data_IF_209075486845
#
_entry.id   IF_209075486845
#
_cell.length_a   1.000
_cell.length_b   1.000
_cell.length_c   1.000
_cell.angle_alpha   90.00
_cell.angle_beta   90.00
_cell.angle_gamma   90.00
#
_symmetry.space_group_name_H-M   'P 1'
#
loop_
_entity.id
_entity.type
_entity.pdbx_description
1 polymer ?
#
# COMPACT_ATOMS: atom_id res chain seq x y z
N UNK A 1 36.99 3.42 11.41
CA UNK A 1 35.72 2.43 10.82
C UNK A 1 35.54 0.87 11.10
N UNK A 2 34.53 0.33 11.36
CA UNK A 2 34.35 -1.52 11.95
C UNK A 2 34.51 -2.05 10.77
N UNK A 3 33.94 -1.63 9.68
CA UNK A 3 33.33 -2.54 8.97
C UNK A 3 34.58 -2.27 7.19
N UNK A 4 34.68 -1.16 7.20
CA UNK A 4 35.93 -0.87 6.31
C UNK A 4 37.14 -0.29 6.68
N UNK A 5 37.69 -0.55 8.11
CA UNK A 5 38.88 -0.95 8.50
C UNK A 5 39.89 0.29 8.16
N UNK A 6 38.69 1.38 7.45
CA UNK A 6 40.03 2.70 7.31
C UNK A 6 39.75 3.48 8.90
N UNK A 7 41.04 4.60 9.01
CA UNK A 7 40.86 5.70 10.10
C UNK A 7 39.71 6.82 9.07
N UNK A 8 38.71 6.75 10.14
CA UNK A 8 37.74 8.23 9.87
C UNK A 8 38.40 9.69 10.35
N UNK A 9 39.11 10.39 9.34
CA UNK A 9 39.39 11.40 10.13
C UNK A 9 38.35 12.12 10.66
N UNK A 10 37.16 12.47 10.35
CA UNK A 10 36.27 13.78 10.50
C UNK A 10 35.10 12.87 9.95
N UNK A 11 33.75 13.40 10.76
CA UNK A 11 32.70 12.93 10.68
C UNK A 11 31.65 14.20 10.60
N UNK A 12 31.32 14.43 9.55
CA UNK A 12 30.10 15.31 8.33
C UNK A 12 28.93 15.00 9.39
N UNK A 13 28.28 16.30 9.99
CA UNK A 13 27.00 16.22 10.79
C UNK A 13 25.56 15.44 9.48
N UNK A 14 24.70 14.92 10.14
CA UNK A 14 23.70 14.69 8.94
C UNK A 14 23.26 15.68 8.43
N UNK A 15 23.14 16.23 7.31
CA UNK A 15 21.87 17.56 6.51
C UNK A 15 20.82 16.07 6.34
N UNK A 16 19.95 17.52 8.01
CA UNK A 16 18.27 16.79 7.46
C UNK A 16 17.80 17.32 6.14
N UNK A 17 16.49 16.87 6.16
CA UNK A 17 15.40 16.84 5.19
C UNK A 17 14.34 17.77 5.22
N UNK A 18 14.14 19.16 4.84
CA UNK A 18 13.03 19.78 4.77
C UNK A 18 11.89 20.19 5.82
N UNK A 19 11.37 18.65 4.80
CA UNK A 19 9.93 18.45 6.26
C UNK A 19 10.48 16.62 6.84
N UNK A 20 9.85 16.42 7.34
CA UNK A 20 9.52 14.74 7.97
C UNK A 20 8.52 14.17 7.49
N UNK A 21 7.31 14.67 6.81
CA UNK A 21 6.72 14.22 6.83
C UNK A 21 6.00 14.74 5.54
N UNK A 22 5.04 13.98 4.60
CA UNK A 22 4.66 14.59 3.22
C UNK A 22 6.01 14.01 2.12
N UNK A 23 7.27 13.56 2.45
CA UNK A 23 8.01 13.91 1.65
C UNK A 23 8.20 12.80 0.05
N UNK A 24 7.55 11.69 0.61
CA UNK A 24 7.60 10.58 -0.63
C UNK A 24 6.70 10.74 -1.72
N UNK A 25 7.39 10.85 -2.93
CA UNK A 25 6.44 10.62 -4.27
C UNK A 25 5.97 9.41 -4.46
N UNK A 26 6.89 8.57 -3.82
CA UNK A 26 5.82 6.89 -4.08
C UNK A 26 5.70 6.30 -3.16
N UNK A 27 4.58 5.34 -3.03
CA UNK A 27 4.50 4.36 -1.72
C UNK A 27 3.98 3.04 -2.67
N UNK A 28 4.07 1.86 -1.83
CA UNK A 28 3.32 1.13 -1.96
C UNK A 28 2.55 0.38 -0.84
N UNK A 29 1.49 -0.14 -1.58
CA UNK A 29 0.20 -1.07 -0.36
C UNK A 29 0.00 -1.81 -0.57
N UNK A 30 -0.33 -3.23 0.56
CA UNK A 30 -0.76 -4.54 0.54
C UNK A 30 -2.02 -4.44 0.57
N UNK A 31 -3.23 -5.02 -0.27
CA UNK A 31 -4.27 -5.45 0.27
C UNK A 31 -3.78 -7.27 0.62
N UNK A 32 -4.79 -7.03 2.08
CA UNK A 32 -5.09 -8.38 3.14
C UNK A 32 -6.33 -8.14 3.40
N UNK A 33 -6.57 -9.43 3.62
CA UNK A 33 -7.39 -10.05 4.19
C UNK A 33 -7.21 -10.60 6.07
N UNK A 34 -5.63 -10.31 6.40
CA UNK A 34 -5.52 -10.32 7.53
C UNK A 34 -4.31 -8.82 7.84
N UNK A 35 -5.35 -8.54 8.73
CA UNK A 35 -4.95 -7.35 9.86
C UNK A 35 -3.87 -7.63 10.89
N UNK A 36 -3.11 -6.29 10.95
CA UNK A 36 -2.09 -6.76 12.23
C UNK A 36 -3.10 -6.00 13.56
N UNK A 37 -3.17 -6.74 14.73
CA UNK A 37 -3.86 -6.24 16.08
C UNK A 37 -2.57 -5.64 16.87
N UNK A 38 -3.41 -4.80 17.40
CA UNK A 38 -3.11 -4.08 18.26
C UNK A 38 -2.70 -4.96 19.93
N UNK A 39 -1.72 -5.42 20.67
CA UNK A 39 -1.48 -6.11 21.80
C UNK A 39 -3.11 -6.00 22.50
N UNK A 40 -3.60 -4.87 22.77
CA UNK A 40 -4.95 -4.64 23.36
C UNK A 40 -6.12 -5.32 22.56
N UNK A 41 -6.33 -4.88 21.31
CA UNK A 41 -7.51 -5.39 20.57
C UNK A 41 -7.15 -7.08 20.75
N UNK A 42 -5.88 -7.89 20.77
CA UNK A 42 -5.80 -9.17 20.66
C UNK A 42 -6.26 -9.79 22.10
N UNK A 43 -5.81 -8.81 22.66
CA UNK A 43 -6.27 -9.36 24.46
C UNK A 43 -8.09 -9.36 24.28
N UNK A 44 -8.66 -8.50 24.16
CA UNK A 44 -9.67 -8.48 23.43
C UNK A 44 -10.75 -9.49 22.61
N UNK A 45 -9.92 -10.32 22.33
CA UNK A 45 -10.21 -11.40 20.82
C UNK A 45 -10.89 -11.02 19.88
N UNK A 46 -10.38 -9.78 19.35
CA UNK A 46 -10.85 -9.74 18.08
C UNK A 46 -10.09 -10.50 17.09
N UNK A 47 -11.41 -10.31 16.20
CA UNK A 47 -10.67 -11.11 14.43
C UNK A 47 -9.45 -10.26 13.85
N UNK A 48 -8.25 -11.09 13.19
CA UNK A 48 -7.78 -10.44 12.48
C UNK A 48 -8.42 -10.94 11.20
N UNK A 49 -9.40 -11.61 11.27
CA UNK A 49 -9.51 -11.41 9.49
C UNK A 49 -10.71 -10.23 8.89
N UNK A 50 -10.15 -9.95 8.40
CA UNK A 50 -10.72 -8.15 8.09
C UNK A 50 -9.79 -7.77 6.80
N UNK A 51 -10.09 -7.51 5.60
CA UNK A 51 -9.79 -6.63 4.38
C UNK A 51 -9.45 -4.99 4.62
N UNK A 52 -8.14 -4.85 4.75
CA UNK A 52 -6.91 -3.52 4.84
C UNK A 52 -6.23 -3.43 3.59
N UNK A 53 -5.75 -1.96 3.57
CA UNK A 53 -4.95 -1.97 2.53
C UNK A 53 -3.87 -0.81 3.24
N UNK A 54 -2.75 -1.21 3.57
CA UNK A 54 -1.66 -0.72 4.46
C UNK A 54 -0.52 -1.58 3.97
N UNK A 55 0.62 -1.18 5.05
CA UNK A 55 2.05 -1.84 5.18
C UNK A 55 1.94 -2.88 6.13
N UNK A 56 2.46 -3.58 5.90
CA UNK A 56 3.37 -4.59 6.36
C UNK A 56 4.06 -4.42 7.77
N UNK A 57 3.84 -5.15 8.92
CA UNK A 57 4.61 -4.62 10.42
C UNK A 57 5.82 -5.43 10.08
N UNK A 58 6.74 -4.40 10.28
CA UNK A 58 8.56 -5.21 10.83
C UNK A 58 8.49 -6.55 11.19
N UNK A 59 8.85 -7.31 10.50
CA UNK A 59 9.01 -8.65 11.27
C UNK A 59 7.56 -9.67 11.43
N UNK A 60 6.40 -8.93 10.37
CA UNK A 60 5.33 -10.12 9.85
C UNK A 60 5.20 -9.76 8.47
N UNK A 61 5.29 -10.47 7.75
CA UNK A 61 5.19 -9.99 6.11
C UNK A 61 3.62 -10.35 6.14
N UNK A 62 3.21 -12.07 6.70
CA UNK A 62 1.53 -11.74 6.63
C UNK A 62 0.39 -10.63 7.09
N UNK A 63 0.59 -9.77 7.69
CA UNK A 63 -0.35 -9.13 8.22
C UNK A 63 0.19 -7.73 7.80
N UNK A 64 -0.79 -6.82 7.80
CA UNK A 64 -1.08 -5.52 7.41
C UNK A 64 -2.09 -4.96 8.27
N UNK A 65 -0.94 -3.79 8.51
CA UNK A 65 -1.64 -2.61 9.57
C UNK A 65 -2.51 -1.38 9.04
N UNK A 66 -3.92 -1.71 9.11
CA UNK A 66 -4.81 -0.78 8.64
C UNK A 66 -4.56 0.92 8.91
N UNK A 67 -4.28 1.32 7.89
CA UNK A 67 -4.43 2.42 7.80
C UNK A 67 -5.70 3.68 7.66
N UNK A 68 -5.54 4.78 8.02
CA UNK A 68 -6.56 5.79 7.31
C UNK A 68 -5.80 7.10 6.84
N UNK A 69 -4.86 7.24 7.62
CA UNK A 69 -3.83 8.64 7.16
C UNK A 69 -2.56 7.98 7.31
N UNK A 70 -1.86 8.65 5.58
CA UNK A 70 -0.08 7.80 5.87
C UNK A 70 -0.27 9.27 6.09
N UNK A 71 1.08 9.57 6.66
CA UNK A 71 2.04 10.73 6.84
C UNK A 71 2.89 10.68 6.17
N UNK A 72 3.49 10.07 4.91
CA UNK A 72 4.42 9.69 4.01
C UNK A 72 4.70 10.60 2.73
N UNK A 73 3.47 10.53 2.03
CA UNK A 73 2.94 10.89 1.04
C UNK A 73 1.55 11.72 1.19
N UNK A 74 1.57 13.06 0.41
CA UNK A 74 0.52 13.88 0.36
C UNK A 74 -0.64 13.59 -0.32
N UNK A 75 -1.85 13.98 0.17
CA UNK A 75 -2.83 14.06 -1.01
C UNK A 75 -2.51 14.03 -2.31
N UNK A 76 -3.69 13.46 -3.30
CA UNK A 76 -4.60 12.52 -2.98
C UNK A 76 -4.20 10.92 -2.71
N UNK A 77 -2.76 10.85 -2.10
CA UNK A 77 -3.15 9.12 -2.15
C UNK A 77 -3.80 8.91 -0.91
N UNK A 78 -3.89 9.63 0.12
CA UNK A 78 -5.00 8.98 1.44
C UNK A 78 -6.33 8.56 0.91
N UNK A 79 -6.72 9.71 0.06
CA UNK A 79 -8.01 9.72 -0.20
C UNK A 79 -8.73 8.46 -1.56
N UNK A 80 -7.23 8.48 -2.22
CA UNK A 80 -7.60 7.43 -3.28
C UNK A 80 -7.00 5.83 -2.55
N UNK A 81 -6.40 5.63 -1.98
CA UNK A 81 -6.24 4.30 -1.11
C UNK A 81 -7.01 4.06 -0.22
N UNK A 82 -8.21 4.83 0.13
CA UNK A 82 -8.98 4.68 1.26
C UNK A 82 -10.90 4.33 0.33
N UNK A 83 -10.48 4.95 -0.78
CA UNK A 83 -11.91 4.81 -1.48
C UNK A 83 -11.78 3.47 -2.40
N UNK A 84 -10.07 3.14 -2.76
CA UNK A 84 -9.46 1.86 -3.23
C UNK A 84 -10.12 0.68 -2.78
N UNK A 85 -10.20 0.72 -1.46
CA UNK A 85 -10.69 0.03 0.06
C UNK A 85 -11.86 -0.39 -0.12
N UNK A 86 -12.58 0.73 -0.05
CA UNK A 86 -13.97 0.96 -0.03
C UNK A 86 -14.81 0.13 -1.37
N UNK A 87 -14.16 0.74 -2.45
CA UNK A 87 -14.64 -0.33 -3.67
C UNK A 87 -14.74 -1.48 -3.94
N UNK A 88 -13.52 -2.07 -3.45
CA UNK A 88 -13.08 -3.40 -3.48
C UNK A 88 -13.99 -4.25 -2.45
N UNK A 89 -14.41 -3.80 -0.84
CA UNK A 89 -15.36 -4.27 -0.53
C UNK A 89 -16.61 -4.33 -1.06
N UNK A 90 -17.42 -3.31 -1.76
CA UNK A 90 -18.68 -3.17 -2.21
C UNK A 90 -18.63 -4.09 -3.47
N UNK A 91 -17.27 -4.34 -4.13
CA UNK A 91 -17.56 -5.53 -5.21
C UNK A 91 -17.34 -7.10 -4.75
N UNK A 92 -17.20 -6.74 -3.83
CA UNK A 92 -16.55 -8.34 -3.38
C UNK A 92 -15.34 -8.87 -3.66
N UNK A 93 -14.50 -8.37 -3.52
CA UNK A 93 -13.41 -8.60 -4.42
C UNK A 93 -12.67 -9.21 -3.10
N UNK A 94 -11.86 -10.26 -3.48
CA UNK A 94 -11.25 -11.20 -2.27
C UNK A 94 -9.80 -9.91 -1.95
N UNK A 95 -9.60 -9.99 -0.99
CA UNK A 95 -8.13 -8.95 -0.83
C UNK A 95 -6.91 -10.45 -0.60
N UNK A 96 -5.92 -10.15 -1.19
CA UNK A 96 -4.79 -11.51 -0.99
C UNK A 96 -3.98 -11.80 0.87
N UNK A 97 -4.03 -12.80 0.96
CA UNK A 97 -4.11 -13.58 2.35
C UNK A 97 -2.11 -14.12 1.63
N UNK A 98 -1.21 -13.46 2.36
CA UNK A 98 0.30 -13.87 2.18
C UNK A 98 0.67 -15.31 2.84
N UNK A 99 -0.03 -15.97 3.79
CA UNK A 99 0.35 -17.38 4.02
C UNK A 99 -0.09 -18.12 3.03
N UNK A 100 -1.74 -18.31 2.69
CA UNK A 100 -1.83 -19.37 1.78
C UNK A 100 -1.74 -18.64 0.12
N UNK A 101 -1.36 -17.54 -0.41
CA UNK A 101 -1.14 -16.84 -1.30
C UNK A 101 -2.48 -16.70 -2.71
N UNK A 102 -3.43 -16.76 -1.73
CA UNK A 102 -4.79 -16.97 -2.35
C UNK A 102 -5.23 -15.19 -2.63
N UNK A 103 -6.19 -14.95 -2.74
CA UNK A 103 -6.95 -13.73 -3.28
C UNK A 103 -6.83 -12.69 -4.30
N UNK A 104 -7.25 -12.10 -4.78
CA UNK A 104 -7.48 -11.64 -6.33
C UNK A 104 -6.58 -9.94 -5.80
N UNK A 105 -6.46 -9.11 -5.36
CA UNK A 105 -6.21 -8.08 -5.22
C UNK A 105 -4.69 -8.08 -4.32
N UNK A 106 -3.52 -7.69 -4.51
CA UNK A 106 -2.38 -8.12 -4.08
C UNK A 106 -1.88 -6.84 -3.68
N UNK A 107 -1.73 -5.48 -4.68
CA UNK A 107 -0.72 -4.28 -4.24
C UNK A 107 -1.76 -3.05 -5.05
N UNK A 108 -1.24 -1.90 -4.03
CA UNK A 108 -1.75 -1.02 -5.21
C UNK A 108 -0.23 0.06 -4.47
N UNK A 109 0.26 0.30 -6.02
CA UNK A 109 1.77 1.81 -5.97
C UNK A 109 0.96 2.91 -6.57
N UNK A 110 1.12 3.59 -5.78
CA UNK A 110 0.64 5.75 -5.91
C UNK A 110 2.18 6.26 -6.08
N UNK A 111 1.89 6.63 -7.57
CA UNK A 111 2.70 7.61 -7.41
C UNK A 111 2.57 9.03 -7.92
N UNK A 112 2.80 10.19 -7.01
CA UNK A 112 2.26 11.58 -6.98
C UNK A 112 3.65 12.39 -8.12
N UNK A 113 3.93 13.33 -8.83
CA UNK A 113 4.86 13.38 -9.55
C UNK A 113 5.12 15.13 -8.57
N UNK A 114 6.52 15.79 -8.89
CA UNK A 114 6.33 17.12 -8.44
C UNK A 114 5.19 18.19 -9.45
N UNK A 115 4.99 17.83 -10.03
CA UNK A 115 4.17 18.35 -11.38
C UNK A 115 2.65 18.00 -10.77
N UNK A 116 1.96 17.60 -9.59
CA UNK A 116 0.79 17.03 -8.74
C UNK A 116 0.22 16.01 -9.99
N UNK A 117 1.08 14.91 -10.77
CA UNK A 117 0.15 14.21 -11.88
C UNK A 117 0.58 12.75 -11.11
N UNK A 118 -0.75 11.98 -10.79
CA UNK A 118 -0.86 10.75 -10.41
C UNK A 118 -0.84 9.69 -11.16
N UNK A 119 -0.30 8.90 -10.82
CA UNK A 119 -0.14 7.45 -11.54
C UNK A 119 -0.20 6.58 -10.34
N UNK A 120 -1.34 5.19 -10.55
CA UNK A 120 -1.80 4.28 -9.63
C UNK A 120 -1.53 3.00 -10.87
N UNK A 121 -0.32 2.38 -9.73
CA UNK A 121 -0.50 1.10 -10.03
C UNK A 121 -1.30 -0.30 -9.36
N UNK A 122 -1.90 -1.07 -10.27
CA UNK A 122 -2.84 -1.80 -9.39
C UNK A 122 -1.90 -3.48 -9.66
N UNK A 123 -1.84 -4.07 -9.05
CA UNK A 123 -1.08 -5.93 -9.42
C UNK A 123 -2.45 -6.39 -8.62
N UNK A 124 -3.03 -7.49 -9.28
CA UNK A 124 -4.10 -8.54 -9.17
C UNK A 124 -3.53 -9.80 -9.78
N UNK A 125 -3.55 -10.79 -9.04
CA UNK A 125 -3.46 -12.40 -8.55
C UNK A 125 -3.67 -13.22 -9.85
N UNK A 126 -4.40 -12.70 -10.86
CA UNK A 126 -5.07 -13.38 -11.93
C UNK A 126 -6.03 -12.80 -13.12
N UNK A 127 -5.37 -12.93 -14.21
CA UNK A 127 -6.35 -12.54 -15.00
C UNK A 127 -7.75 -12.63 -15.66
N UNK A 128 -8.45 -11.54 -14.64
CA UNK A 128 -9.99 -11.45 -14.52
C UNK A 128 -10.80 -10.66 -14.89
N UNK A 129 -10.55 -9.87 -15.98
CA UNK A 129 -11.25 -8.72 -16.65
C UNK A 129 -12.48 -8.57 -16.28
N UNK A 130 -13.53 -9.46 -16.15
CA UNK A 130 -14.66 -9.26 -15.57
C UNK A 130 -14.79 -8.52 -14.21
N UNK A 131 -13.53 -8.94 -13.10
CA UNK A 131 -13.89 -8.35 -12.02
C UNK A 131 -12.72 -6.86 -11.86
N UNK A 132 -11.86 -6.85 -12.13
CA UNK A 132 -11.00 -6.01 -12.18
C UNK A 132 -11.41 -4.24 -13.00
N UNK A 133 -12.15 -4.97 -14.15
CA UNK A 133 -12.54 -3.60 -15.08
C UNK A 133 -13.77 -2.77 -14.35
N UNK A 134 -15.01 -3.30 -13.96
CA UNK A 134 -15.96 -2.17 -12.76
C UNK A 134 -15.31 -1.60 -11.70
N UNK A 135 -14.03 -2.07 -11.03
CA UNK A 135 -12.88 -1.79 -10.16
C UNK A 135 -12.33 -0.43 -10.68
N UNK A 136 -11.71 -0.74 -11.59
CA UNK A 136 -10.47 0.12 -12.34
C UNK A 136 -11.72 1.50 -12.55
N UNK A 137 -12.81 0.71 -13.32
CA UNK A 137 -13.71 1.99 -14.31
C UNK A 137 -14.02 2.86 -12.92
N UNK A 138 -14.90 2.26 -11.72
CA UNK A 138 -15.37 3.47 -10.89
C UNK A 138 -14.15 3.56 -10.27
N UNK A 139 -13.02 3.58 -9.89
CA UNK A 139 -11.80 4.32 -9.48
C UNK A 139 -11.42 5.50 -10.63
N UNK A 140 -11.34 5.16 -11.42
CA UNK A 140 -11.16 6.67 -12.45
C UNK A 140 -12.42 7.56 -12.62
N UNK A 141 -13.63 6.98 -12.49
CA UNK A 141 -14.93 7.85 -12.83
C UNK A 141 -14.59 8.64 -11.28
N UNK A 142 -14.11 8.48 -9.73
CA UNK A 142 -14.10 8.27 -8.47
C UNK A 142 -12.99 9.73 -8.53
N UNK A 143 -12.45 9.49 -9.45
CA UNK A 143 -10.57 10.65 -9.45
C UNK A 143 -10.35 10.42 -11.13
N UNK A 144 -10.81 12.30 -11.24
CA UNK A 144 -10.90 12.34 -12.53
C UNK A 144 -8.80 13.10 -12.50
N UNK A 145 -8.06 13.33 -10.81
CA UNK A 145 -7.01 13.54 -10.88
C UNK A 145 -6.07 12.55 -11.19
N UNK A 146 -6.74 11.09 -11.80
CA UNK A 146 -5.63 10.36 -11.64
C UNK A 146 -5.18 10.51 -13.07
N UNK A 147 -4.29 10.67 -13.79
CA UNK A 147 -3.95 10.78 -14.73
C UNK A 147 -3.24 9.99 -15.79
N UNK A 148 -2.39 8.73 -14.79
CA UNK A 148 -2.20 7.10 -15.57
C UNK A 148 -3.03 6.17 -14.48
N UNK A 149 -3.45 5.14 -14.80
CA UNK A 149 -4.03 4.25 -14.35
C UNK A 149 -3.10 3.39 -15.01
N UNK A 150 -2.66 2.20 -14.26
CA UNK A 150 -1.45 1.05 -14.95
C UNK A 150 -2.41 -0.11 -13.86
N UNK A 151 -2.51 -1.33 -14.59
CA UNK A 151 -2.34 -2.65 -13.69
C UNK A 151 -1.46 -3.77 -14.46
N UNK A 152 -1.10 -4.72 -13.21
CA UNK A 152 -0.43 -5.85 -13.52
C UNK A 152 -1.45 -7.59 -13.35
N UNK A 153 -0.85 -8.21 -13.91
CA UNK A 153 -1.74 -9.45 -13.69
C UNK A 153 0.01 -10.29 -12.90
N UNK A 154 0.31 -10.41 -11.73
CA UNK A 154 1.12 -11.47 -11.01
C UNK A 154 0.39 -12.36 -10.05
N UNK A 155 0.37 -13.98 -10.71
CA UNK A 155 0.15 -14.97 -10.36
C UNK A 155 1.61 -15.94 -9.79
N UNK A 156 2.39 -15.11 -9.57
CA UNK A 156 4.11 -15.51 -8.23
C UNK A 156 3.58 -14.94 -6.74
N UNK A 157 3.84 -16.06 -6.59
CA UNK A 157 4.06 -15.97 -4.62
C UNK A 157 5.73 -15.01 -5.16
N UNK A 158 6.02 -14.25 -3.89
CA UNK A 158 7.18 -13.28 -3.72
C UNK A 158 7.66 -13.75 -2.35
#
# INVERSE_FOLDING_TARGET
>A
MRIGKVAVQEMLPILPALGQTYYRNKLEFSFSSKRWLTPQELADGQSNEQNVLGFHRAGAFDKVVNIEHCFLQSDPCNVIRNRMRSIAIAQELSFYDARINEGFLRNVIIRVTTLEEVMVIIAFQQDAPQQFRPFLDELLAGFPQITTLLYCINSKVN
#
